data_IF_674512916405
#
_entry.id   IF_674512916405
#
_cell.length_a   1.000
_cell.length_b   1.000
_cell.length_c   1.000
_cell.angle_alpha   90.00
_cell.angle_beta   90.00
_cell.angle_gamma   90.00
#
_symmetry.space_group_name_H-M   'P 1'
#
loop_
_entity.id
_entity.type
_entity.pdbx_description
1 polymer ?
#
# COMPACT_ATOMS: atom_id res chain seq x y z
N UNK A 1 27.37 51.82 -37.37
CA UNK A 1 27.34 50.07 -37.24
C UNK A 1 27.65 49.28 -36.16
N UNK A 2 27.37 49.91 -34.79
CA UNK A 2 27.58 49.08 -33.58
C UNK A 2 26.54 49.29 -33.05
N UNK A 3 25.46 49.32 -32.88
CA UNK A 3 23.67 49.49 -32.67
C UNK A 3 23.16 47.41 -32.94
N UNK A 4 23.36 47.60 -33.68
CA UNK A 4 23.08 46.53 -34.67
C UNK A 4 23.35 44.87 -34.18
N UNK A 5 25.02 44.93 -34.06
CA UNK A 5 25.37 43.65 -33.19
C UNK A 5 25.26 43.28 -31.99
N UNK A 6 25.22 44.57 -31.06
CA UNK A 6 24.40 44.65 -29.43
C UNK A 6 23.01 43.53 -29.74
N UNK A 7 22.22 44.24 -30.42
CA UNK A 7 20.64 43.46 -30.44
C UNK A 7 20.84 42.43 -30.84
N UNK A 8 21.67 41.66 -31.70
CA UNK A 8 21.23 40.00 -31.70
C UNK A 8 22.37 39.49 -30.99
N UNK A 9 23.23 39.47 -30.22
CA UNK A 9 23.91 38.73 -29.03
C UNK A 9 22.76 38.81 -28.22
N UNK A 10 21.94 39.80 -27.83
CA UNK A 10 21.17 40.22 -26.69
C UNK A 10 20.51 38.86 -26.70
N UNK A 11 19.48 38.83 -27.86
CA UNK A 11 18.63 37.96 -28.33
C UNK A 11 18.61 36.32 -28.84
N UNK A 12 20.05 36.13 -29.12
CA UNK A 12 20.01 34.61 -28.60
C UNK A 12 20.81 34.41 -27.39
N UNK A 13 21.14 35.14 -26.56
CA UNK A 13 21.72 34.59 -25.03
C UNK A 13 19.92 34.49 -24.22
N UNK A 14 19.18 35.15 -24.59
CA UNK A 14 17.90 35.07 -24.27
C UNK A 14 17.04 33.80 -24.35
N UNK A 15 17.44 33.78 -25.83
CA UNK A 15 16.82 32.32 -25.84
C UNK A 15 17.30 30.94 -25.68
N UNK A 16 18.69 31.14 -25.35
CA UNK A 16 19.20 29.89 -24.80
C UNK A 16 18.77 29.82 -23.65
N UNK A 17 18.91 31.21 -22.37
CA UNK A 17 18.81 31.08 -21.18
C UNK A 17 16.74 30.53 -21.23
N UNK A 18 15.98 31.04 -21.93
CA UNK A 18 15.16 30.36 -21.43
C UNK A 18 14.47 28.84 -22.12
N UNK A 19 15.67 28.01 -23.00
CA UNK A 19 15.64 27.13 -23.63
C UNK A 19 15.88 26.38 -22.28
N UNK A 20 17.19 26.78 -21.45
CA UNK A 20 17.30 25.78 -20.48
C UNK A 20 16.60 26.12 -19.38
N UNK A 21 16.11 27.22 -19.32
CA UNK A 21 14.94 27.22 -17.92
C UNK A 21 14.06 25.85 -18.38
N UNK A 22 13.31 26.18 -19.48
CA UNK A 22 12.21 25.82 -20.00
C UNK A 22 12.68 23.57 -19.69
N UNK A 23 13.62 23.50 -20.30
CA UNK A 23 14.02 22.28 -20.23
C UNK A 23 14.47 21.71 -18.58
N UNK A 24 15.05 23.00 -18.15
CA UNK A 24 15.13 22.64 -16.53
C UNK A 24 14.02 22.42 -16.07
N UNK A 25 12.77 23.26 -16.11
CA UNK A 25 11.63 23.19 -15.64
C UNK A 25 10.56 21.33 -16.15
N UNK A 26 11.00 21.64 -17.48
CA UNK A 26 10.36 19.89 -17.53
C UNK A 26 10.60 18.82 -16.93
N UNK A 27 12.49 18.86 -16.39
CA UNK A 27 12.59 17.97 -15.85
C UNK A 27 12.36 18.21 -14.42
N UNK A 28 12.15 19.20 -13.81
CA UNK A 28 11.85 19.24 -12.78
C UNK A 28 10.18 18.61 -12.29
N UNK A 29 9.24 19.31 -13.28
CA UNK A 29 7.66 18.32 -13.09
C UNK A 29 7.91 17.13 -13.38
N UNK A 30 8.62 16.47 -14.26
CA UNK A 30 8.44 15.23 -14.74
C UNK A 30 9.39 14.13 -14.03
N UNK A 31 10.15 15.00 -12.64
CA UNK A 31 10.20 13.83 -11.84
C UNK A 31 9.24 13.70 -10.27
N UNK A 32 8.29 14.00 -10.80
CA UNK A 32 6.96 14.46 -9.09
C UNK A 32 6.12 13.02 -9.19
N UNK A 33 5.58 12.56 -10.48
CA UNK A 33 4.67 11.09 -9.94
C UNK A 33 5.55 9.56 -10.12
N UNK A 34 5.79 8.90 -8.79
CA UNK A 34 6.67 7.82 -8.36
C UNK A 34 6.76 6.66 -9.93
N UNK A 35 7.52 6.65 -10.77
CA UNK A 35 7.64 5.52 -11.76
C UNK A 35 7.80 4.43 -11.41
N UNK A 36 6.98 3.30 -11.98
CA UNK A 36 7.26 1.64 -11.46
C UNK A 36 8.61 1.66 -11.32
N UNK A 37 9.82 1.66 -12.51
CA UNK A 37 11.04 2.16 -12.05
C UNK A 37 11.46 2.01 -11.01
N UNK A 38 10.77 3.67 -9.90
CA UNK A 38 12.03 4.23 -9.10
C UNK A 38 11.08 3.80 -7.94
N UNK A 39 9.81 2.91 -8.03
CA UNK A 39 9.15 2.21 -6.73
C UNK A 39 9.81 1.07 -6.80
N UNK A 40 10.52 0.27 -7.78
CA UNK A 40 11.21 -1.13 -7.52
C UNK A 40 12.52 -1.09 -7.24
N UNK A 41 12.85 0.57 -7.71
CA UNK A 41 14.46 0.89 -7.18
C UNK A 41 13.98 1.09 -5.40
N UNK A 42 13.32 1.80 -4.68
CA UNK A 42 13.02 2.06 -3.49
C UNK A 42 12.68 0.56 -2.85
N UNK A 43 11.76 -0.16 -3.32
CA UNK A 43 11.63 -1.68 -2.73
C UNK A 43 12.51 -2.77 -2.49
N UNK A 44 13.33 -2.30 -3.78
CA UNK A 44 15.06 -3.24 -3.41
C UNK A 44 15.70 -3.36 -2.69
N UNK A 45 15.83 -1.90 -2.28
CA UNK A 45 16.64 -1.22 -1.31
C UNK A 45 15.96 -1.35 0.17
N UNK A 46 15.05 -1.52 0.37
CA UNK A 46 14.55 -2.06 1.60
C UNK A 46 13.20 -1.21 1.90
N UNK A 47 12.98 -0.04 1.58
CA UNK A 47 11.76 0.83 1.77
C UNK A 47 10.49 -0.05 2.27
N UNK A 48 9.84 -0.13 3.19
CA UNK A 48 8.96 -0.93 3.40
C UNK A 48 7.41 -0.97 2.80
N UNK A 49 7.28 1.07 2.87
CA UNK A 49 6.21 1.06 1.75
C UNK A 49 6.43 1.26 0.35
N UNK A 50 7.27 1.48 -0.11
CA UNK A 50 7.88 0.86 -1.52
C UNK A 50 7.43 -0.75 -1.68
N UNK A 51 7.97 -1.48 -0.98
CA UNK A 51 7.31 -3.00 -1.13
C UNK A 51 6.07 -2.76 -1.06
N UNK A 52 5.14 -2.32 0.14
CA UNK A 52 3.72 -2.47 0.00
C UNK A 52 3.23 -2.34 -1.61
N UNK A 53 3.68 -0.82 -1.65
CA UNK A 53 3.01 -0.54 -3.17
C UNK A 53 3.27 -1.21 -4.62
N UNK A 54 4.62 -1.85 -4.28
CA UNK A 54 4.93 -2.74 -5.42
C UNK A 54 3.67 -4.00 -5.23
N UNK A 55 3.43 -4.79 -4.06
CA UNK A 55 2.34 -5.49 -3.78
C UNK A 55 1.46 -4.74 -4.54
N UNK A 56 0.38 -4.03 -4.03
CA UNK A 56 -0.81 -3.35 -4.63
C UNK A 56 -0.37 -2.69 -6.24
N UNK A 57 0.66 -3.18 -7.13
CA UNK A 57 0.50 -2.34 -7.97
C UNK A 57 0.47 -3.65 -8.87
N UNK A 58 1.11 -5.02 -8.42
CA UNK A 58 0.84 -5.92 -8.97
C UNK A 58 -0.46 -6.57 -8.20
N UNK A 59 -1.05 -6.47 -7.28
CA UNK A 59 -2.68 -6.96 -7.40
C UNK A 59 -3.63 -5.93 -8.32
N UNK A 60 -3.49 -4.86 -8.49
CA UNK A 60 -4.31 -3.49 -8.95
C UNK A 60 -4.26 -3.77 -10.35
N UNK A 61 -3.16 -4.28 -11.08
CA UNK A 61 -3.01 -4.00 -12.57
C UNK A 61 -1.87 -2.62 -12.43
N UNK A 62 -1.88 -1.63 -11.49
CA UNK A 62 -1.70 -0.46 -11.58
C UNK A 62 0.12 -0.25 -11.83
N UNK A 63 0.47 1.09 -12.57
CA UNK A 63 1.11 1.51 -13.38
C UNK A 63 2.05 0.83 -14.48
N UNK A 64 0.62 0.00 -15.40
CA UNK A 64 1.05 -0.62 -16.50
C UNK A 64 1.68 -1.83 -16.17
N UNK A 65 1.25 -2.04 -15.18
CA UNK A 65 1.75 -3.57 -14.85
C UNK A 65 0.53 -4.99 -15.26
N UNK A 66 0.72 -5.81 -15.22
CA UNK A 66 -0.28 -6.87 -15.77
C UNK A 66 -0.60 -7.31 -13.84
N UNK A 67 -2.08 -7.74 -13.73
CA UNK A 67 -2.32 -8.43 -12.44
C UNK A 67 -1.99 -9.57 -12.27
N UNK A 68 -1.04 -9.58 -11.39
CA UNK A 68 -0.18 -10.60 -10.74
C UNK A 68 -0.27 -10.96 -9.75
N UNK A 69 -1.19 -11.64 -9.09
CA UNK A 69 -1.61 -11.88 -7.47
C UNK A 69 -0.04 -12.62 -6.52
N UNK A 70 0.77 -13.35 -7.44
CA UNK A 70 1.56 -14.09 -7.09
C UNK A 70 2.77 -13.26 -6.51
N UNK A 71 3.10 -12.45 -7.76
CA UNK A 71 3.93 -11.29 -7.35
C UNK A 71 3.31 -10.41 -5.75
N UNK A 72 2.14 -10.13 -6.12
CA UNK A 72 1.74 -9.30 -4.84
C UNK A 72 1.66 -9.74 -3.86
N UNK A 73 1.77 -11.25 -3.32
CA UNK A 73 2.04 -11.57 -2.16
C UNK A 73 3.50 -11.65 -2.00
N UNK A 74 4.19 -12.01 -2.71
CA UNK A 74 5.84 -11.82 -2.71
C UNK A 74 6.28 -10.34 -1.88
N UNK A 75 5.75 -9.31 -2.54
CA UNK A 75 6.10 -8.46 -1.77
C UNK A 75 5.69 -7.89 -0.54
N UNK A 76 4.05 -8.50 -0.47
CA UNK A 76 3.46 -8.06 0.56
C UNK A 76 3.92 -8.82 2.05
N UNK A 77 4.83 -9.84 1.47
CA UNK A 77 5.22 -11.11 2.45
C UNK A 77 6.61 -10.10 3.20
N UNK A 78 7.18 -9.58 1.73
CA UNK A 78 8.73 -8.56 2.64
C UNK A 78 8.31 -7.52 3.33
N UNK A 79 7.23 -6.77 2.99
CA UNK A 79 7.03 -5.89 3.63
C UNK A 79 6.21 -5.68 4.91
N UNK A 80 5.31 -6.86 5.49
CA UNK A 80 4.76 -7.80 6.57
C UNK A 80 6.30 -8.29 7.50
N UNK A 81 6.90 -8.80 6.79
CA UNK A 81 8.11 -9.57 7.63
C UNK A 81 9.10 -8.46 8.55
N UNK A 82 9.04 -6.96 7.85
CA UNK A 82 9.43 -5.99 8.30
C UNK A 82 8.96 -5.48 9.39
N UNK A 83 7.27 -5.54 9.51
CA UNK A 83 6.76 -5.01 10.33
C UNK A 83 5.31 -4.05 9.73
N UNK A 84 5.47 -3.95 9.31
CA UNK A 84 4.72 -2.84 8.29
C UNK A 84 2.95 -3.44 8.79
N UNK A 85 2.32 -2.83 9.08
CA UNK A 85 0.82 -3.32 10.05
C UNK A 85 0.05 -3.81 8.66
N UNK A 86 -0.08 -2.88 7.84
CA UNK A 86 -0.68 -2.74 6.58
C UNK A 86 -0.58 -3.63 5.51
N UNK A 87 1.20 -4.20 5.47
CA UNK A 87 1.78 -5.16 4.56
C UNK A 87 1.08 -6.64 5.50
N UNK A 88 1.27 -6.34 6.72
CA UNK A 88 0.66 -7.95 7.43
C UNK A 88 -0.52 -7.99 7.29
N UNK A 89 -1.89 -6.81 7.06
CA UNK A 89 -3.20 -7.07 6.86
C UNK A 89 -3.03 -7.72 5.24
N UNK A 90 -2.38 -7.01 4.12
CA UNK A 90 -2.90 -7.50 3.06
C UNK A 90 -2.32 -8.97 2.79
N UNK A 91 -1.34 -9.45 3.77
CA UNK A 91 -0.61 -11.11 3.33
C UNK A 91 -1.62 -11.84 4.12
N UNK A 92 -2.24 -11.37 5.36
CA UNK A 92 -3.09 -12.03 6.00
C UNK A 92 -4.59 -12.37 5.27
N UNK A 93 -4.86 -11.20 4.46
CA UNK A 93 -6.13 -11.36 3.39
C UNK A 93 -5.49 -11.88 1.92
N UNK A 94 -4.84 -11.89 1.70
CA UNK A 94 -4.13 -13.15 0.58
C UNK A 94 -5.11 -14.33 1.56
N UNK A 95 -3.72 -14.82 2.13
CA UNK A 95 -4.36 -16.31 3.17
C UNK A 95 -5.57 -16.28 3.44
N UNK A 96 -6.54 -15.12 3.10
CA UNK A 96 -7.62 -15.43 4.06
C UNK A 96 -8.62 -16.13 2.28
N UNK A 97 -8.25 -15.16 1.90
CA UNK A 97 -9.00 -15.77 0.14
C UNK A 97 -8.60 -16.15 -0.57
N UNK A 98 -6.98 -16.54 -0.73
CA UNK A 98 -6.41 -17.43 -1.40
C UNK A 98 -5.59 -16.78 -2.82
N UNK A 99 -6.20 -15.40 -2.59
CA UNK A 99 -5.15 -14.44 -3.49
C UNK A 99 -3.59 -14.83 -4.06
N UNK A 100 -3.16 -15.13 -4.55
CA UNK A 100 -2.05 -15.24 -5.07
C UNK A 100 -1.70 -16.40 -4.25
N UNK A 101 -2.17 -17.31 -3.42
CA UNK A 101 -1.68 -18.53 -2.98
C UNK A 101 -2.79 -19.11 -2.41
N UNK A 102 -2.28 -20.53 -1.85
CA UNK A 102 -3.43 -21.39 -1.37
C UNK A 102 -4.58 -20.83 0.02
N UNK A 103 -5.40 -20.65 0.22
CA UNK A 103 -6.43 -20.35 0.93
C UNK A 103 -5.80 -21.02 2.34
N UNK A 104 -5.99 -20.48 3.18
CA UNK A 104 -5.39 -20.81 4.96
C UNK A 104 -6.11 -19.28 5.75
N UNK A 105 -6.94 -19.89 7.04
CA UNK A 105 -7.13 -19.06 7.99
C UNK A 105 -6.10 -19.19 8.60
N UNK A 106 -5.81 -20.49 9.44
CA UNK A 106 -5.06 -20.79 10.34
C UNK A 106 -3.28 -20.01 9.90
N UNK A 107 -3.45 -20.04 8.27
CA UNK A 107 -2.00 -18.75 8.14
C UNK A 107 -2.15 -17.21 8.27
N UNK A 108 -3.68 -17.09 7.66
CA UNK A 108 -3.83 -15.57 7.69
C UNK A 108 -3.80 -14.88 9.11
N UNK A 109 -4.68 -15.85 10.35
CA UNK A 109 -4.84 -15.21 11.73
C UNK A 109 -3.57 -14.83 12.36
N UNK A 110 -2.58 -15.20 12.26
CA UNK A 110 -1.08 -14.69 13.14
C UNK A 110 -0.76 -13.24 12.35
N UNK A 111 -0.84 -13.43 11.19
CA UNK A 111 -0.53 -12.06 10.69
C UNK A 111 -2.11 -10.57 10.97
N UNK A 112 -3.36 -11.49 10.48
CA UNK A 112 -4.28 -10.27 11.07
C UNK A 112 -4.10 -9.81 12.36
N UNK A 113 -3.29 -11.16 13.61
CA UNK A 113 -3.37 -10.47 14.81
C UNK A 113 -2.12 -9.39 14.75
N UNK A 114 -1.23 -9.70 14.34
CA UNK A 114 -0.51 -8.47 14.05
C UNK A 114 -0.57 -7.25 13.84
N UNK A 115 -1.01 -7.04 12.56
CA UNK A 115 -1.69 -5.91 12.05
C UNK A 115 -3.05 -5.36 12.94
N UNK A 116 -3.82 -5.88 13.86
CA UNK A 116 -4.55 -5.58 14.24
C UNK A 116 -3.85 -4.89 16.05
N UNK A 117 -2.49 -5.60 16.26
CA UNK A 117 -2.12 -4.78 17.34
C UNK A 117 -1.19 -3.63 17.34
N UNK A 118 -1.17 -3.54 15.87
CA UNK A 118 -0.57 -2.09 15.61
C UNK A 118 -1.72 -1.35 14.87
N UNK A 119 -2.84 -1.69 15.62
CA UNK A 119 -3.63 -0.18 15.30
C UNK A 119 -4.50 -0.42 13.88
N UNK A 120 -4.26 -1.29 13.17
CA UNK A 120 -5.07 -1.14 11.56
C UNK A 120 -6.10 -1.92 11.75
N UNK A 121 -7.31 -0.73 11.83
CA UNK A 121 -8.93 -1.05 12.03
C UNK A 121 -9.32 -2.30 11.30
N UNK A 122 -9.27 -1.98 9.86
CA UNK A 122 -9.59 -3.54 8.89
C UNK A 122 -9.28 -4.54 9.73
N UNK A 123 -7.55 -4.85 10.01
CA UNK A 123 -7.56 -6.36 10.80
C UNK A 123 -8.36 -6.13 11.86
N UNK A 124 -8.52 -5.46 12.62
CA UNK A 124 -9.39 -5.50 14.18
C UNK A 124 -10.52 -5.75 13.88
N UNK A 125 -11.34 -5.67 12.57
CA UNK A 125 -12.85 -6.06 12.40
C UNK A 125 -13.07 -7.35 11.79
N UNK A 126 -11.88 -7.82 10.84
CA UNK A 126 -11.79 -9.08 10.46
C UNK A 126 -11.21 -10.07 11.46
N UNK A 127 -10.34 -9.89 12.62
CA UNK A 127 -9.67 -10.95 13.74
C UNK A 127 -11.22 -10.58 14.24
N UNK A 128 -12.10 -10.06 14.76
CA UNK A 128 -13.30 -10.35 15.31
C UNK A 128 -13.98 -11.38 14.60
N UNK A 129 -14.23 -10.94 13.76
CA UNK A 129 -15.10 -12.00 12.17
C UNK A 129 -14.72 -13.35 12.40
N UNK A 130 -13.18 -13.41 12.52
CA UNK A 130 -12.79 -14.93 12.38
C UNK A 130 -12.57 -15.46 13.79
N UNK A 131 -12.45 -14.68 14.69
CA UNK A 131 -13.01 -15.45 16.32
C UNK A 131 -14.49 -15.93 16.49
N UNK A 132 -15.64 -14.84 15.46
CA UNK A 132 -16.96 -15.12 15.85
C UNK A 132 -17.24 -16.27 14.96
N UNK A 133 -16.74 -16.76 13.82
CA UNK A 133 -16.85 -17.97 13.04
C UNK A 133 -16.18 -19.00 13.03
N UNK A 134 -15.27 -19.12 14.02
CA UNK A 134 -14.10 -20.00 13.67
C UNK A 134 -13.05 -20.24 12.53
N UNK A 135 -12.89 -19.10 12.03
CA UNK A 135 -12.11 -18.86 10.85
C UNK A 135 -10.37 -18.89 11.52
N UNK A 136 -10.21 -19.98 11.04
CA UNK A 136 -8.61 -20.52 11.68
C UNK A 136 -8.27 -20.64 13.08
N UNK A 137 -9.16 -20.50 14.09
CA UNK A 137 -9.34 -20.63 15.11
C UNK A 137 -10.53 -21.51 15.41
N UNK A 138 -10.87 -21.82 17.32
CA UNK A 138 -11.98 -21.73 17.45
C UNK A 138 -13.14 -20.71 17.57
N UNK A 139 -14.41 -20.82 17.77
CA UNK A 139 -15.19 -19.81 18.40
C UNK A 139 -15.14 -19.10 19.29
N UNK A 140 -14.84 -17.77 19.59
CA UNK A 140 -14.63 -17.22 20.60
C UNK A 140 -15.61 -15.99 20.61
N UNK A 141 -16.61 -15.62 21.24
CA UNK A 141 -17.55 -14.85 21.17
C UNK A 141 -16.72 -13.60 21.72
N UNK A 142 -16.07 -13.98 22.78
CA UNK A 142 -15.84 -12.71 23.43
C UNK A 142 -14.51 -12.11 23.29
N UNK A 143 -14.06 -12.87 22.47
CA UNK A 143 -12.77 -11.96 21.74
C UNK A 143 -13.23 -11.46 20.46
N UNK A 144 -14.64 -11.76 19.57
CA UNK A 144 -14.83 -11.23 18.35
C UNK A 144 -15.40 -9.95 19.20
N UNK A 145 -16.09 -9.82 19.85
CA UNK A 145 -16.64 -8.75 20.75
C UNK A 145 -15.85 -7.75 21.29
N UNK A 146 -14.52 -8.25 21.61
CA UNK A 146 -12.96 -7.49 21.85
C UNK A 146 -12.48 -6.58 20.90
N UNK A 147 -12.37 -7.47 19.83
CA UNK A 147 -11.76 -6.96 18.51
C UNK A 147 -12.70 -5.95 18.01
N UNK A 148 -13.75 -6.36 17.57
CA UNK A 148 -14.62 -5.55 17.10
C UNK A 148 -15.57 -4.02 17.74
N UNK A 149 -15.76 -4.15 18.79
CA UNK A 149 -15.09 -2.96 19.55
C UNK A 149 -13.90 -1.93 19.51
N UNK A 150 -13.25 -2.72 19.70
CA UNK A 150 -11.64 -1.64 19.10
C UNK A 150 -12.17 -0.97 17.48
N UNK A 151 -12.54 -2.44 16.57
CA UNK A 151 -12.90 -1.40 15.52
C UNK A 151 -14.37 -0.41 15.54
N UNK A 152 -14.72 -0.82 16.17
CA UNK A 152 -16.34 0.18 15.98
C UNK A 152 -15.70 1.58 16.79
N UNK A 153 -14.94 1.43 18.15
CA UNK A 153 -14.56 2.59 18.93
C UNK A 153 -13.22 3.66 17.82
N UNK A 154 -12.69 3.00 16.48
CA UNK A 154 -11.82 3.62 15.38
C UNK A 154 -12.99 3.91 14.25
N UNK A 155 -14.03 4.24 14.13
CA UNK A 155 -15.38 4.23 13.19
C UNK A 155 -15.13 3.50 12.39
N UNK A 156 -14.66 2.06 12.37
CA UNK A 156 -15.03 0.98 11.23
C UNK A 156 -17.08 0.81 10.81
N UNK A 157 -17.49 0.86 9.63
CA UNK A 157 -18.48 0.98 9.32
C UNK A 157 -19.37 -0.03 10.25
N UNK A 158 -18.83 -0.94 10.01
CA UNK A 158 -19.38 -2.47 9.79
C UNK A 158 -18.97 -3.23 11.03
N UNK A 159 -18.15 -2.87 11.78
CA UNK A 159 -17.68 -3.26 13.32
C UNK A 159 -18.99 -2.83 14.32
N UNK A 160 -19.71 -1.87 14.10
CA UNK A 160 -20.83 -1.43 15.25
C UNK A 160 -22.01 -2.30 15.02
N UNK A 161 -22.29 -2.84 13.52
CA UNK A 161 -23.26 -4.16 12.87
C UNK A 161 -23.39 -4.99 12.98
N UNK A 162 -21.77 -5.77 13.16
CA UNK A 162 -22.05 -7.01 13.85
C UNK A 162 -21.20 -6.88 14.73
N UNK A 163 -21.03 -6.36 15.92
CA UNK A 163 -21.52 -6.50 17.20
C UNK A 163 -22.93 -6.66 17.42
N UNK A 164 -24.27 -6.01 16.99
CA UNK A 164 -25.37 -6.14 17.35
C UNK A 164 -25.76 -7.60 16.91
N UNK A 165 -25.21 -8.03 16.06
CA UNK A 165 -25.45 -9.93 15.68
C UNK A 165 -24.73 -10.82 16.58
N UNK A 166 -24.12 -10.30 17.09
CA UNK A 166 -23.64 -11.02 18.49
C UNK A 166 -24.47 -11.10 20.19
N UNK A 167 -25.47 -10.22 19.84
CA UNK A 167 -25.91 -10.31 20.67
C UNK A 167 -27.25 -10.90 21.00
#
# INVERSE_FOLDING_TARGET
MFKSLICCFTHKVIHRLALILLVAFSAVNAAQLPTFQTLSQQAQSGDVWAMLNMGAAYDNGTFGQKVDPEKAVFWYRKAAQKGLAKAQFALAHSYATGNGLKQSYIKALPWMHQAALQGEVDAMYLLGVMHAEGLGTTIDVEQAKSWLEKAAAQEHLDAADYLKKLQ
#
